data_IF_224298790684
#
_entry.id   IF_224298790684
#
_cell.length_a   1.000
_cell.length_b   1.000
_cell.length_c   1.000
_cell.angle_alpha   90.00
_cell.angle_beta   90.00
_cell.angle_gamma   90.00
#
_symmetry.space_group_name_H-M   'P 1'
#
loop_
_entity.id
_entity.type
_entity.pdbx_description
1 polymer ?
#
# COMPACT_ATOMS: atom_id res chain seq x y z
N UNK A 1 9.62 12.27 4.07
CA UNK A 1 8.96 11.54 3.93
C UNK A 1 7.75 11.71 2.69
N UNK A 2 7.43 11.64 1.88
CA UNK A 2 6.27 11.78 0.75
C UNK A 2 4.84 10.91 1.54
N UNK A 3 3.81 11.91 1.52
CA UNK A 3 2.71 11.46 2.04
C UNK A 3 2.34 10.24 1.05
N UNK A 4 2.38 9.08 1.74
CA UNK A 4 1.96 7.77 0.47
C UNK A 4 0.56 7.78 0.65
N UNK A 5 -0.26 8.13 1.31
CA UNK A 5 -1.92 8.76 0.73
C UNK A 5 -2.07 9.63 -0.04
N UNK A 6 -1.21 10.31 -0.26
CA UNK A 6 -1.35 11.20 -1.57
C UNK A 6 -0.89 10.45 -3.02
N UNK A 7 0.11 9.92 -3.01
CA UNK A 7 0.64 8.84 -3.99
C UNK A 7 -0.32 7.66 -4.68
N UNK A 8 -1.22 7.31 -3.80
CA UNK A 8 -2.04 6.20 -3.62
C UNK A 8 -3.32 6.77 -4.43
N UNK A 9 -3.58 7.60 -4.11
CA UNK A 9 -4.97 8.32 -4.44
C UNK A 9 -4.28 8.89 -6.10
N UNK A 10 -3.42 9.51 -6.12
CA UNK A 10 -3.04 10.12 -7.70
C UNK A 10 -2.20 8.74 -8.73
N UNK A 11 -2.10 7.51 -8.31
CA UNK A 11 -2.27 6.46 -8.77
C UNK A 11 -3.72 6.07 -9.18
N UNK A 12 -4.72 6.23 -8.31
CA UNK A 12 -6.16 6.06 -8.54
C UNK A 12 -7.14 6.89 -9.85
N UNK A 13 -6.35 7.86 -9.70
CA UNK A 13 -7.02 9.12 -10.59
C UNK A 13 -6.61 8.73 -11.84
N UNK A 14 -4.90 8.32 -12.18
CA UNK A 14 -4.88 8.63 -13.23
C UNK A 14 -5.00 7.16 -13.72
N UNK A 15 -5.50 5.85 -12.97
CA UNK A 15 -5.86 5.03 -13.63
C UNK A 15 -7.27 5.23 -14.06
N UNK A 16 -8.38 5.88 -13.46
CA UNK A 16 -9.28 6.40 -14.04
C UNK A 16 -9.43 7.35 -14.98
N UNK A 17 -8.55 7.96 -15.64
CA UNK A 17 -8.23 8.68 -16.61
C UNK A 17 -7.89 7.72 -17.85
N UNK A 18 -7.36 6.48 -17.74
CA UNK A 18 -6.96 5.48 -18.55
C UNK A 18 -8.25 4.52 -18.87
N UNK A 19 -9.02 4.40 -17.87
CA UNK A 19 -10.62 4.09 -18.38
C UNK A 19 -10.43 3.07 -17.44
N UNK A 20 -9.18 2.60 -16.56
CA UNK A 20 -9.10 1.41 -15.70
C UNK A 20 -9.46 1.98 -14.07
N UNK A 21 -10.22 0.46 -13.34
CA UNK A 21 -10.39 0.72 -12.37
C UNK A 21 -9.27 0.21 -11.07
N UNK A 22 -8.66 0.51 -9.82
CA UNK A 22 -7.76 -0.16 -8.95
C UNK A 22 -9.21 -0.68 -8.07
N UNK A 23 -8.84 -1.82 -7.97
CA UNK A 23 -9.38 -2.40 -7.17
C UNK A 23 -9.17 -2.57 -5.65
N UNK A 24 -9.95 -2.08 -4.68
CA UNK A 24 -9.79 -1.47 -3.23
C UNK A 24 -9.33 -2.60 -2.20
N UNK A 25 -10.01 -4.28 -2.88
CA UNK A 25 -9.80 -5.45 -1.92
C UNK A 25 -7.81 -6.27 -2.36
N UNK A 26 -7.71 -5.95 -3.19
CA UNK A 26 -6.31 -6.68 -3.69
C UNK A 26 -4.53 -5.78 -2.85
N UNK A 27 -5.16 -4.72 -2.97
CA UNK A 27 -4.01 -3.92 -2.79
C UNK A 27 -4.11 -4.23 -1.15
N UNK A 28 -2.24 -4.45 -0.50
CA UNK A 28 -2.20 -4.64 0.98
C UNK A 28 -0.71 -3.99 1.01
N UNK A 29 -0.61 -3.73 2.04
CA UNK A 29 0.61 -2.81 2.32
C UNK A 29 2.02 -3.19 3.15
N UNK A 30 2.94 -3.28 3.11
CA UNK A 30 3.88 -3.20 4.44
C UNK A 30 4.71 -2.01 4.79
N UNK A 31 5.05 -1.98 6.04
CA UNK A 31 5.32 -0.41 6.32
C UNK A 31 6.82 -0.86 6.87
N UNK A 32 7.60 -0.39 6.53
CA UNK A 32 8.80 -0.53 7.00
C UNK A 32 9.32 0.65 7.67
N UNK A 33 9.19 0.48 9.07
CA UNK A 33 9.12 1.46 9.90
C UNK A 33 10.17 0.89 11.30
N UNK A 34 11.29 1.60 12.02
CA UNK A 34 11.89 0.98 13.28
C UNK A 34 11.14 1.45 14.57
N UNK A 35 9.59 1.82 14.84
CA UNK A 35 9.05 2.13 15.78
C UNK A 35 7.64 1.49 15.16
N UNK A 36 7.08 0.39 16.02
CA UNK A 36 5.92 -0.20 16.22
C UNK A 36 4.54 0.81 15.62
N UNK A 37 4.75 1.34 14.61
CA UNK A 37 3.83 2.72 14.27
C UNK A 37 3.07 1.74 12.94
N UNK A 38 1.61 1.92 13.37
CA UNK A 38 0.39 0.87 13.06
C UNK A 38 0.07 2.24 11.57
N UNK A 39 0.43 2.40 10.14
CA UNK A 39 0.63 3.58 9.42
C UNK A 39 -0.88 2.76 9.04
N UNK A 40 -2.03 4.33 8.84
CA UNK A 40 -3.30 4.28 8.97
C UNK A 40 -3.31 4.46 6.72
N UNK A 41 -3.13 3.58 6.04
CA UNK A 41 -2.98 4.25 4.74
C UNK A 41 -4.40 3.97 4.36
N UNK A 42 -5.35 5.08 3.62
CA UNK A 42 -6.35 4.75 2.79
C UNK A 42 -6.06 4.84 1.30
N UNK A 43 -7.03 3.57 0.70
CA UNK A 43 -7.55 4.22 -0.72
C UNK A 43 -8.79 4.20 -1.11
N UNK A 44 -9.16 5.08 -1.75
CA UNK A 44 -10.52 5.78 -1.93
C UNK A 44 -11.60 5.65 -0.46
N UNK A 45 -11.15 5.69 0.86
CA UNK A 45 -11.91 5.95 1.37
C UNK A 45 -11.66 4.55 2.86
N UNK A 46 -11.35 3.59 1.84
CA UNK A 46 -11.02 2.33 2.24
C UNK A 46 -9.54 1.88 3.08
N UNK A 47 -8.89 1.30 4.41
CA UNK A 47 -8.30 1.20 5.28
C UNK A 47 -7.98 -0.07 4.82
N UNK A 48 -6.20 0.09 3.93
CA UNK A 48 -5.82 -1.17 3.23
C UNK A 48 -4.92 -2.30 4.60
N UNK A 49 -5.34 -3.13 4.34
CA UNK A 49 -4.48 -4.38 5.03
C UNK A 49 -2.83 -4.47 5.16
N UNK A 50 -2.69 -4.60 6.26
CA UNK A 50 -0.90 -4.41 6.52
C UNK A 50 -0.96 -5.91 6.88
N UNK A 51 -0.04 -6.12 6.02
CA UNK A 51 1.18 -7.77 5.47
C UNK A 51 2.17 -7.33 6.18
N UNK A 52 2.69 -8.87 7.30
CA UNK A 52 4.45 -8.57 7.83
C UNK A 52 4.98 -9.10 7.03
N UNK A 53 4.53 -9.64 6.09
CA UNK A 53 5.73 -10.54 5.17
C UNK A 53 4.81 -10.64 3.41
N UNK A 54 5.90 -10.00 2.53
CA UNK A 54 5.97 -10.72 1.15
C UNK A 54 7.24 -11.17 0.31
N UNK A 55 6.23 -11.55 -0.61
CA UNK A 55 7.86 -12.64 -1.50
C UNK A 55 7.92 -11.53 -2.85
N UNK A 56 9.44 -11.52 -2.73
CA UNK A 56 9.74 -10.66 -4.11
C UNK A 56 10.69 -10.72 -4.61
N UNK A 57 10.81 -11.30 -6.06
CA UNK A 57 12.06 -11.59 -6.74
C UNK A 57 12.71 -13.42 -6.02
N UNK A 58 11.38 -13.92 -5.72
CA UNK A 58 12.38 -15.35 -4.81
C UNK A 58 12.48 -15.32 -3.52
N UNK A 59 12.83 -13.77 -2.91
CA UNK A 59 12.85 -13.77 -1.83
C UNK A 59 12.11 -13.28 -0.90
N UNK A 60 11.47 -13.54 0.39
CA UNK A 60 10.85 -13.31 1.66
C UNK A 60 11.34 -12.28 1.92
N UNK A 61 10.50 -11.21 1.76
CA UNK A 61 10.66 -9.64 2.90
C UNK A 61 9.70 -9.90 4.13
N UNK A 62 10.50 -9.64 5.15
CA UNK A 62 9.31 -9.70 6.66
C UNK A 62 9.70 -8.92 7.55
N UNK A 63 8.48 -8.51 8.05
CA UNK A 63 8.97 -7.06 9.02
C UNK A 63 9.97 -6.92 10.08
N UNK A 64 10.32 -8.10 10.50
CA UNK A 64 10.91 -9.28 11.67
C UNK A 64 12.46 -9.25 11.10
N UNK A 65 12.71 -8.86 9.64
CA UNK A 65 14.38 -8.99 9.59
C UNK A 65 14.57 -7.62 8.50
#
# INVERSE_FOLDING_TARGET
MGDTSSELQDLTNRARAYGREVSTEKPKIMVNSTTNTSAVITMNSKKLEEVTSFKYFGKTLSKDR
#
